data_IF_367329821788
#
_entry.id   IF_367329821788
#
_cell.length_a   1.000
_cell.length_b   1.000
_cell.length_c   1.000
_cell.angle_alpha   90.00
_cell.angle_beta   90.00
_cell.angle_gamma   90.00
#
_symmetry.space_group_name_H-M   'P 1'
#
loop_
_entity.id
_entity.type
_entity.pdbx_description
1 polymer ?
#
# COMPACT_ATOMS: atom_id res chain seq x y z
N UNK A 1 -5.06 1.93 6.24
CA UNK A 1 -4.32 2.05 6.75
C UNK A 1 -3.62 3.69 5.62
N UNK A 2 -3.47 4.64 5.84
CA UNK A 2 -2.58 6.12 5.18
C UNK A 2 -1.50 5.78 5.24
N UNK A 3 -0.14 6.12 3.88
CA UNK A 3 0.26 6.25 3.74
C UNK A 3 0.60 8.27 3.55
N UNK A 4 2.16 8.52 4.43
CA UNK A 4 1.88 9.99 4.75
C UNK A 4 3.28 10.28 3.91
N UNK A 5 4.66 9.45 4.04
CA UNK A 5 5.79 9.58 3.46
C UNK A 5 6.02 7.97 3.04
N UNK A 6 6.96 8.36 1.62
CA UNK A 6 8.10 7.24 1.27
C UNK A 6 9.52 8.01 2.12
N UNK A 7 10.50 7.24 2.63
CA UNK A 7 11.99 7.75 2.56
C UNK A 7 12.54 6.82 2.42
N UNK A 8 13.69 6.99 1.38
CA UNK A 8 14.67 5.89 1.53
C UNK A 8 16.01 6.98 1.92
N UNK A 9 16.36 5.39 2.69
CA UNK A 9 17.34 5.49 3.52
C UNK A 9 18.47 6.06 2.81
N UNK A 10 19.32 6.96 2.95
CA UNK A 10 20.56 7.94 2.44
C UNK A 10 20.82 8.31 3.52
N UNK A 11 22.10 8.23 4.14
CA UNK A 11 22.54 9.38 5.16
C UNK A 11 23.06 10.73 4.48
N UNK A 12 21.53 11.40 4.67
CA UNK A 12 21.64 12.96 4.57
C UNK A 12 21.66 13.61 5.49
N UNK A 13 22.63 14.55 6.43
CA UNK A 13 22.06 15.39 7.57
C UNK A 13 21.54 16.59 6.67
N UNK A 14 20.25 17.10 6.72
CA UNK A 14 20.06 18.49 6.40
C UNK A 14 17.99 18.87 6.97
N UNK A 15 18.01 19.42 7.72
CA UNK A 15 16.84 19.70 7.91
C UNK A 15 15.78 20.03 7.22
N UNK A 16 14.48 19.86 7.05
CA UNK A 16 13.74 20.32 5.92
C UNK A 16 12.47 20.56 6.91
N UNK A 17 12.29 21.42 7.30
CA UNK A 17 10.80 21.68 7.64
C UNK A 17 9.55 21.40 6.80
N UNK A 18 9.44 20.20 6.92
CA UNK A 18 7.64 20.18 5.82
C UNK A 18 6.48 20.65 6.29
N UNK A 19 6.19 21.85 5.71
CA UNK A 19 5.60 22.30 5.90
C UNK A 19 4.16 21.56 5.47
N UNK A 20 3.61 20.92 7.04
CA UNK A 20 2.03 20.14 6.83
C UNK A 20 1.06 20.61 6.36
N UNK A 21 0.84 19.89 4.66
CA UNK A 21 -0.27 20.17 4.38
C UNK A 21 -1.87 20.02 5.51
N UNK A 22 -2.67 20.71 5.27
CA UNK A 22 -3.90 20.92 6.30
C UNK A 22 -4.09 19.81 5.56
N UNK A 23 -4.97 18.75 6.47
CA UNK A 23 -5.56 17.60 6.12
C UNK A 23 -7.14 18.42 5.99
N UNK A 24 -7.57 17.10 4.85
CA UNK A 24 -8.80 17.37 4.44
C UNK A 24 -9.34 16.17 5.23
N UNK A 25 -10.64 16.82 6.14
CA UNK A 25 -11.54 15.54 7.54
C UNK A 25 -11.98 14.44 6.17
N UNK A 26 -11.78 13.62 6.62
CA UNK A 26 -12.07 12.22 6.12
C UNK A 26 -13.80 11.89 6.63
N UNK A 27 -14.29 11.24 5.14
CA UNK A 27 -15.71 11.22 5.38
C UNK A 27 -16.02 10.21 4.39
N UNK A 28 -15.47 9.39 3.57
CA UNK A 28 -15.33 8.24 2.74
C UNK A 28 -14.46 7.89 2.23
N UNK A 29 -14.46 6.78 3.07
CA UNK A 29 -13.73 5.50 2.79
C UNK A 29 -14.32 4.77 1.35
N UNK A 30 -13.82 4.82 -0.02
CA UNK A 30 -13.89 4.21 -0.93
C UNK A 30 -13.81 2.80 -1.21
N UNK A 31 -14.52 1.61 -1.27
CA UNK A 31 -14.32 0.05 -1.45
C UNK A 31 -14.50 0.26 -3.19
N UNK A 32 -13.86 -0.60 -3.77
CA UNK A 32 -13.28 -1.05 -5.42
C UNK A 32 -13.13 -2.43 -5.24
N UNK A 33 -14.22 -2.98 -6.07
CA UNK A 33 -13.64 -4.25 -6.64
C UNK A 33 -12.55 -4.19 -7.66
N UNK A 34 -11.69 -5.07 -6.98
CA UNK A 34 -10.50 -5.61 -8.20
C UNK A 34 -9.69 -6.64 -8.20
N UNK A 35 -9.13 -7.13 -9.82
CA UNK A 35 -8.53 -8.64 -9.64
C UNK A 35 -7.40 -8.30 -10.12
N UNK A 36 -6.25 -9.29 -9.35
CA UNK A 36 -4.94 -9.31 -9.92
C UNK A 36 -4.78 -11.00 -9.30
N UNK A 37 -4.33 -11.16 -10.47
CA UNK A 37 -3.65 -12.41 -10.91
C UNK A 37 -5.11 -13.19 -10.83
N UNK A 38 -5.22 -14.25 -10.29
CA UNK A 38 -6.58 -15.11 -10.10
C UNK A 38 -6.89 -14.51 -8.58
N UNK A 39 -7.16 -13.42 -8.29
CA UNK A 39 -7.41 -13.20 -6.77
C UNK A 39 -7.84 -11.60 -6.78
N UNK A 40 -9.65 -12.18 -6.89
CA UNK A 40 -10.96 -11.14 -6.94
C UNK A 40 -11.00 -10.42 -5.18
N UNK A 41 -10.35 -9.31 -5.13
CA UNK A 41 -10.44 -8.21 -3.99
C UNK A 41 -12.55 -7.49 -4.06
N UNK A 42 -13.07 -8.24 -3.27
CA UNK A 42 -14.35 -7.29 -3.59
C UNK A 42 -14.45 -6.12 -2.60
N UNK A 43 -12.77 -5.85 -1.85
CA UNK A 43 -13.18 -4.82 -1.05
C UNK A 43 -11.60 -3.90 -0.68
N UNK A 44 -11.23 -3.75 -1.86
CA UNK A 44 -10.05 -3.23 -2.11
C UNK A 44 -9.52 -2.02 -1.85
N UNK A 45 -8.94 -1.00 -0.59
CA UNK A 45 -9.68 0.08 -0.30
C UNK A 45 -8.85 1.21 -1.18
N UNK A 46 -9.79 2.31 -1.70
CA UNK A 46 -9.44 3.20 -2.47
C UNK A 46 -8.80 4.69 -1.72
N UNK A 47 -7.83 4.72 -1.77
CA UNK A 47 -7.18 5.81 -0.65
C UNK A 47 -6.55 6.83 -1.39
N UNK A 48 -7.38 8.16 -2.09
CA UNK A 48 -6.88 8.93 -2.71
C UNK A 48 -6.02 10.25 -1.70
N UNK A 49 -5.64 9.46 -0.88
CA UNK A 49 -4.50 10.53 0.47
C UNK A 49 -3.31 9.56 0.43
N UNK A 50 -3.29 7.94 -0.23
CA UNK A 50 -1.89 7.68 -0.29
C UNK A 50 -1.45 7.66 -1.24
N UNK A 51 0.04 7.65 -1.05
CA UNK A 51 0.77 8.06 -2.72
C UNK A 51 1.52 6.90 -3.13
N UNK A 52 0.64 6.11 -2.54
CA UNK A 52 1.06 4.05 -3.06
C UNK A 52 0.09 3.72 -2.65
N UNK A 53 0.45 2.29 -3.62
CA UNK A 53 -0.57 1.15 -3.09
C UNK A 53 0.66 0.13 -2.28
N UNK A 54 -0.56 -0.41 -1.33
CA UNK A 54 0.25 -1.26 -0.37
C UNK A 54 -0.34 -2.98 -0.81
N UNK A 55 0.13 -3.51 -0.23
CA UNK A 55 -0.11 -5.43 -0.35
C UNK A 55 0.16 -6.24 0.67
N UNK A 56 -0.52 -6.49 1.71
CA UNK A 56 -0.77 -7.41 2.97
C UNK A 56 0.71 -8.84 2.23
N UNK A 57 1.02 -8.99 3.19
CA UNK A 57 2.15 -9.71 3.02
C UNK A 57 1.46 -11.32 2.69
N UNK A 58 0.51 -11.52 3.38
CA UNK A 58 -0.98 -12.51 3.29
C UNK A 58 -1.18 -12.46 2.08
N UNK A 59 -1.44 -11.22 1.04
CA UNK A 59 -1.77 -11.54 0.29
C UNK A 59 -1.10 -11.65 -0.93
N UNK A 60 0.22 -11.25 -0.78
CA UNK A 60 1.10 -11.41 -1.51
C UNK A 60 1.62 -13.48 -1.54
N UNK A 61 1.58 -13.50 -0.71
CA UNK A 61 1.93 -14.89 -0.54
C UNK A 61 0.70 -15.81 -1.25
N UNK A 62 -0.49 -15.08 -1.64
CA UNK A 62 -1.86 -16.03 -2.12
C UNK A 62 -1.39 -16.34 -3.22
N UNK A 63 -0.91 -15.14 -4.39
CA UNK A 63 -0.86 -14.33 -5.65
C UNK A 63 0.83 -15.53 -6.02
N UNK A 64 1.16 -16.02 -5.10
CA UNK A 64 2.41 -17.42 -5.82
C UNK A 64 3.46 -16.49 -6.20
N UNK A 65 3.95 -14.96 -6.21
CA UNK A 65 4.43 -14.38 -6.88
C UNK A 65 6.29 -14.80 -6.70
N UNK A 66 7.04 -14.43 -7.06
CA UNK A 66 8.84 -14.55 -7.23
C UNK A 66 9.25 -13.88 -5.59
N UNK A 67 10.00 -14.54 -5.30
CA UNK A 67 10.74 -13.76 -4.01
C UNK A 67 10.81 -12.21 -4.20
N UNK A 68 10.43 -11.64 -3.37
CA UNK A 68 10.79 -10.00 -3.03
C UNK A 68 12.67 -9.47 -2.70
N UNK A 69 12.82 -8.66 -3.28
CA UNK A 69 14.23 -8.01 -2.74
C UNK A 69 13.73 -6.55 -1.75
N UNK A 70 14.56 -6.89 -0.97
CA UNK A 70 14.70 -5.85 0.52
C UNK A 70 14.53 -4.44 -0.53
N UNK A 71 13.71 -3.52 -0.57
CA UNK A 71 13.77 -2.01 -0.85
C UNK A 71 14.94 -1.41 -0.03
N UNK A 72 15.46 -1.72 1.03
CA UNK A 72 15.89 -0.52 2.09
C UNK A 72 15.00 0.80 2.30
N UNK A 73 13.96 0.75 2.13
CA UNK A 73 13.11 1.97 2.25
C UNK A 73 12.61 1.97 3.47
N UNK A 74 12.18 3.36 3.80
CA UNK A 74 10.73 2.73 5.29
C UNK A 74 9.72 3.80 5.12
N UNK A 75 8.47 3.39 5.12
CA UNK A 75 7.14 3.83 5.11
C UNK A 75 6.87 4.45 6.64
N UNK A 76 6.18 5.48 6.51
CA UNK A 76 5.57 6.28 7.40
C UNK A 76 4.00 6.39 7.49
N UNK A 77 3.39 5.81 8.25
CA UNK A 77 1.87 6.00 8.08
C UNK A 77 1.40 6.77 8.93
N UNK A 78 -0.37 6.75 8.57
CA UNK A 78 -0.60 7.89 9.17
C UNK A 78 -0.90 8.28 10.80
N UNK A 79 -0.71 7.07 11.32
CA UNK A 79 -0.27 6.98 12.92
C UNK A 79 0.96 7.33 13.34
N UNK A 80 1.78 7.64 12.49
CA UNK A 80 3.03 7.91 12.47
C UNK A 80 4.02 6.47 12.63
N UNK A 81 3.61 5.87 12.83
CA UNK A 81 4.55 4.41 12.67
C UNK A 81 5.41 4.33 11.38
N UNK A 82 6.32 3.75 11.97
CA UNK A 82 7.59 3.73 10.62
C UNK A 82 7.36 2.18 10.47
N UNK A 83 7.27 1.44 9.45
CA UNK A 83 7.56 0.59 8.43
C UNK A 83 8.49 -0.12 7.45
N UNK A 84 8.70 -1.38 7.68
CA UNK A 84 9.72 -1.23 6.30
C UNK A 84 8.92 -2.32 5.24
N UNK A 85 9.28 -2.18 4.31
CA UNK A 85 8.14 -3.37 3.04
C UNK A 85 9.02 -4.39 2.76
N UNK A 86 8.91 -5.47 3.02
CA UNK A 86 9.23 -6.67 2.57
C UNK A 86 10.05 -6.52 1.17
N UNK A 87 9.16 -5.64 0.26
CA UNK A 87 9.35 -5.47 -0.86
C UNK A 87 8.49 -4.87 -2.41
N UNK A 88 9.10 -4.41 -3.29
CA UNK A 88 7.94 -3.86 -4.44
C UNK A 88 7.70 -4.95 -5.34
N UNK A 89 6.33 -5.41 -5.75
CA UNK A 89 6.15 -5.75 -6.75
C UNK A 89 5.63 -4.40 -7.95
N UNK A 90 6.50 -5.12 -9.19
CA UNK A 90 6.74 -4.09 -9.78
C UNK A 90 5.70 -4.33 -10.88
N UNK A 91 5.17 -3.40 -12.03
CA UNK A 91 4.37 -3.69 -13.12
C UNK A 91 2.99 -4.71 -12.94
N UNK A 92 2.85 -4.64 -11.14
CA UNK A 92 1.28 -5.80 -11.24
C UNK A 92 0.29 -5.33 -12.28
N UNK A 93 -0.46 -6.30 -12.88
CA UNK A 93 -1.76 -6.04 -13.52
C UNK A 93 -3.11 -6.11 -12.41
N UNK A 94 -3.75 -4.86 -12.71
CA UNK A 94 -4.48 -5.25 -11.63
C UNK A 94 -5.72 -4.38 -12.56
N UNK A 95 -7.39 -5.39 -12.82
CA UNK A 95 -8.20 -5.15 -13.35
C UNK A 95 -9.03 -4.58 -12.59
N UNK A 96 -9.69 -3.50 -13.00
CA UNK A 96 -10.86 -2.61 -12.22
C UNK A 96 -11.90 -2.55 -13.47
N UNK A 97 -13.11 -3.09 -13.04
CA UNK A 97 -14.57 -3.70 -14.29
C UNK A 97 -13.71 -4.20 -15.20
N UNK A 98 -14.10 -3.03 -16.45
CA UNK A 98 -13.36 -3.54 -17.90
C UNK A 98 -11.87 -3.30 -18.14
N UNK A 99 -11.36 -2.48 -17.18
CA UNK A 99 -9.86 -1.60 -17.58
C UNK A 99 -9.14 -2.64 -16.72
N UNK A 100 -7.76 -2.18 -17.26
CA UNK A 100 -6.62 -2.76 -16.58
C UNK A 100 -5.57 -1.79 -16.71
N UNK A 101 -5.02 -1.73 -15.22
CA UNK A 101 -3.98 -1.10 -15.16
C UNK A 101 -2.72 -1.44 -14.31
N UNK A 102 -0.91 -1.11 -14.97
CA UNK A 102 -0.08 -1.22 -14.30
C UNK A 102 0.13 -0.55 -13.40
N UNK A 103 0.36 -1.59 -11.51
CA UNK A 103 0.78 -0.24 -10.59
C UNK A 103 1.81 -1.14 -10.13
N UNK A 104 2.50 -0.43 -9.17
CA UNK A 104 3.55 -0.75 -8.22
C UNK A 104 2.80 -1.12 -7.03
N UNK A 105 3.36 -2.20 -6.24
CA UNK A 105 3.07 -2.51 -4.78
C UNK A 105 4.13 -2.70 -3.82
N UNK A 106 3.74 -1.88 -2.67
CA UNK A 106 4.61 -2.08 -1.43
C UNK A 106 4.29 -3.01 -0.93
N UNK A 107 4.82 -4.48 -0.48
CA UNK A 107 4.51 -5.59 0.04
C UNK A 107 4.70 -5.46 2.03
N UNK A 108 3.57 -4.95 2.79
CA UNK A 108 3.82 -4.74 4.13
C UNK A 108 3.10 -6.13 4.65
N UNK A 109 4.19 -6.43 5.81
CA UNK A 109 3.64 -7.02 6.79
C UNK A 109 2.53 -6.49 7.83
N UNK A 110 1.17 -6.64 6.98
CA UNK A 110 0.06 -5.64 8.31
C UNK A 110 -0.90 -7.09 8.83
N UNK A 111 -1.51 -6.65 10.51
CA UNK A 111 -1.99 -7.59 10.86
C UNK A 111 -3.10 -8.16 10.11
N UNK A 112 -3.48 -8.95 9.74
CA UNK A 112 -4.42 -9.91 9.55
C UNK A 112 -5.72 -9.99 10.61
N UNK A 113 -6.64 -8.25 10.34
CA UNK A 113 -7.28 -8.21 11.55
C UNK A 113 -8.25 -9.67 11.86
N UNK A 114 -7.86 -10.48 13.28
CA UNK A 114 -8.54 -11.71 13.06
C UNK A 114 -10.02 -11.37 13.58
N UNK A 115 -10.93 -10.33 13.41
CA UNK A 115 -12.55 -9.64 13.69
C UNK A 115 -13.08 -9.98 12.09
N UNK A 116 -12.71 -10.85 11.40
CA UNK A 116 -13.54 -10.77 10.12
C UNK A 116 -13.16 -10.14 8.95
N UNK A 117 -12.33 -9.05 8.90
CA UNK A 117 -12.94 -7.93 8.38
C UNK A 117 -11.38 -8.41 7.01
N UNK A 118 -11.26 -9.35 5.47
CA UNK A 118 -10.97 -9.51 4.78
C UNK A 118 -9.44 -8.81 4.55
N UNK A 119 -8.19 -8.82 5.07
CA UNK A 119 -6.81 -8.45 4.30
C UNK A 119 -7.14 -7.41 2.84
N UNK A 120 -7.47 -5.99 3.52
CA UNK A 120 -7.48 -5.65 2.43
C UNK A 120 -6.66 -4.66 1.67
N UNK A 121 -6.62 -4.95 0.29
CA UNK A 121 -5.44 -4.34 -0.79
C UNK A 121 -5.58 -2.76 -0.56
N UNK A 122 -4.96 -1.98 -0.25
CA UNK A 122 -4.91 -0.63 -0.89
C UNK A 122 -4.24 -0.23 -1.62
N UNK A 123 -5.18 0.78 -2.52
CA UNK A 123 -4.91 1.59 -4.11
C UNK A 123 -4.91 2.67 -3.63
N UNK A 124 -3.52 3.59 -3.97
CA UNK A 124 -3.65 5.18 -3.65
C UNK A 124 -3.62 5.86 -5.14
#
# INVERSE_FOLDING_TARGET
MRVLALTKNYEISAGAQQALAKKCRDLKIFFVPCTIGSCTFVDALLDLGASINAMPTSIYKSLNFSDLEPTGMTIQLANKSVVQPLGVLEDVMVQVNELIFLADFYVLDMEDETSGKRSTLILG
#
